data_IF_107904160239
#
_entry.id   IF_107904160239
#
_cell.length_a   1.000
_cell.length_b   1.000
_cell.length_c   1.000
_cell.angle_alpha   90.00
_cell.angle_beta   90.00
_cell.angle_gamma   90.00
#
_symmetry.space_group_name_H-M   'P 1'
#
loop_
_entity.id
_entity.type
_entity.pdbx_description
1 polymer ?
#
# COMPACT_ATOMS: atom_id res chain seq x y z
N UNK A 1 -7.66 -32.53 10.63
CA UNK A 1 -6.48 -31.63 10.76
C UNK A 1 -6.04 -31.04 11.74
N UNK A 2 -4.86 -32.15 11.96
CA UNK A 2 -3.76 -31.59 13.02
C UNK A 2 -3.53 -29.91 13.59
N UNK A 3 -4.01 -29.80 14.93
CA UNK A 3 -3.42 -28.32 15.74
C UNK A 3 -1.85 -28.41 15.82
N UNK A 4 -1.19 -27.65 15.65
CA UNK A 4 0.10 -27.11 15.46
C UNK A 4 0.61 -27.31 17.11
N UNK A 5 1.99 -28.41 17.53
CA UNK A 5 2.00 -28.16 18.57
C UNK A 5 2.86 -27.37 19.13
N UNK A 6 3.52 -27.21 20.29
CA UNK A 6 4.58 -26.36 21.03
C UNK A 6 5.63 -26.16 19.71
N UNK A 7 6.06 -27.25 19.56
CA UNK A 7 7.02 -27.95 19.27
C UNK A 7 7.02 -26.71 17.74
N UNK A 8 6.59 -26.88 16.65
CA UNK A 8 6.16 -25.95 15.79
C UNK A 8 6.09 -24.79 15.81
N UNK A 9 5.06 -24.10 16.97
CA UNK A 9 5.33 -23.07 16.89
C UNK A 9 6.87 -22.12 17.45
N UNK A 10 7.31 -23.17 18.12
CA UNK A 10 9.42 -22.64 18.76
C UNK A 10 10.10 -22.91 17.24
N UNK A 11 9.75 -23.61 16.33
CA UNK A 11 10.50 -23.18 15.15
C UNK A 11 10.56 -22.18 14.50
N UNK A 12 8.76 -21.91 14.19
CA UNK A 12 8.34 -20.98 13.52
C UNK A 12 9.36 -19.36 13.67
N UNK A 13 9.13 -19.15 15.46
CA UNK A 13 9.46 -17.98 16.49
C UNK A 13 11.24 -18.29 15.89
N UNK A 14 11.78 -19.30 15.86
CA UNK A 14 13.55 -19.53 15.72
C UNK A 14 13.47 -19.22 13.90
N UNK A 15 13.06 -19.17 13.63
CA UNK A 15 12.95 -19.09 11.68
C UNK A 15 12.82 -17.63 11.83
N UNK A 16 11.84 -17.01 12.55
CA UNK A 16 11.39 -15.11 12.22
C UNK A 16 12.72 -14.52 12.75
N UNK A 17 13.25 -15.36 14.38
CA UNK A 17 14.45 -14.47 14.88
C UNK A 17 15.46 -14.59 13.89
N UNK A 18 16.03 -15.83 13.18
CA UNK A 18 16.87 -15.68 12.40
C UNK A 18 16.70 -14.67 11.02
N UNK A 19 15.59 -14.45 10.71
CA UNK A 19 15.08 -13.27 9.73
C UNK A 19 15.24 -12.20 10.13
N UNK A 20 14.77 -12.06 11.59
CA UNK A 20 14.85 -10.67 12.13
C UNK A 20 16.51 -9.94 12.25
N UNK A 21 16.91 -11.01 12.42
CA UNK A 21 18.57 -10.85 12.34
C UNK A 21 19.28 -10.06 10.97
N UNK A 22 18.77 -11.30 10.05
CA UNK A 22 19.28 -10.86 9.04
C UNK A 22 19.06 -10.17 7.89
N UNK A 23 17.52 -9.16 8.11
CA UNK A 23 16.85 -7.72 7.68
C UNK A 23 17.02 -6.69 8.56
N UNK A 24 17.71 -6.76 10.01
CA UNK A 24 17.68 -5.76 11.04
C UNK A 24 15.99 -5.55 11.38
N UNK A 25 15.51 -6.05 11.44
CA UNK A 25 14.19 -5.97 11.86
C UNK A 25 14.19 -6.09 13.59
N UNK A 26 13.91 -4.55 13.85
CA UNK A 26 13.47 -4.12 15.13
C UNK A 26 12.53 -5.54 16.30
N UNK A 27 11.53 -5.43 15.49
CA UNK A 27 10.39 -6.30 16.17
C UNK A 27 9.55 -6.57 14.94
N UNK A 28 8.75 -7.78 15.39
CA UNK A 28 7.62 -8.64 14.55
C UNK A 28 6.46 -8.60 15.74
N UNK A 29 5.55 -8.86 14.76
CA UNK A 29 3.96 -9.20 15.80
C UNK A 29 3.10 -10.21 14.57
N UNK A 30 2.89 -10.95 15.25
CA UNK A 30 2.17 -12.66 14.39
C UNK A 30 0.94 -12.72 15.09
N UNK A 31 0.03 -13.11 14.28
CA UNK A 31 -1.24 -13.94 14.63
C UNK A 31 -1.34 -15.08 13.48
N UNK A 32 -1.88 -16.05 13.76
CA UNK A 32 -2.28 -16.80 12.97
C UNK A 32 -3.26 -17.45 13.37
N UNK A 33 -4.61 -17.37 12.49
CA UNK A 33 -6.22 -17.11 12.41
C UNK A 33 -6.37 -18.76 11.75
N UNK A 34 -7.13 -19.52 12.22
CA UNK A 34 -8.12 -20.59 11.77
C UNK A 34 -9.05 -20.81 12.37
N UNK A 35 -10.31 -21.19 11.08
CA UNK A 35 -11.51 -21.12 11.56
C UNK A 35 -12.42 -20.14 12.18
N UNK A 36 -11.62 -18.76 12.24
CA UNK A 36 -12.13 -17.53 12.73
C UNK A 36 -11.59 -17.41 14.48
N UNK A 37 -10.90 -18.27 14.74
CA UNK A 37 -10.16 -18.30 16.41
C UNK A 37 -8.78 -18.02 15.97
N UNK A 38 -8.30 -16.94 16.66
CA UNK A 38 -6.52 -16.65 16.72
C UNK A 38 -6.39 -17.72 17.73
N UNK A 39 -5.20 -18.79 17.27
CA UNK A 39 -4.73 -19.97 17.52
C UNK A 39 -3.59 -20.16 17.98
N UNK A 40 -2.79 -18.40 17.50
CA UNK A 40 -1.52 -18.41 18.04
C UNK A 40 -0.93 -16.57 17.65
N UNK A 41 -0.97 -16.39 18.72
CA UNK A 41 -0.37 -14.72 18.57
C UNK A 41 0.56 -14.97 19.41
N UNK A 42 1.86 -13.72 19.04
CA UNK A 42 3.14 -13.55 19.83
C UNK A 42 3.58 -12.39 19.23
N UNK A 43 4.68 -11.95 19.88
CA UNK A 43 5.57 -10.45 19.74
C UNK A 43 7.10 -10.98 19.79
N UNK A 44 7.68 -10.80 18.81
CA UNK A 44 9.61 -10.79 18.92
C UNK A 44 10.11 -9.41 18.93
N UNK A 45 11.13 -9.51 19.79
CA UNK A 45 11.62 -8.26 19.65
C UNK A 45 10.89 -6.63 20.18
N UNK A 46 12.07 -5.18 19.94
CA UNK A 46 11.50 -4.27 20.91
C UNK A 46 11.21 -3.44 20.21
N UNK A 47 9.76 -2.84 20.79
CA UNK A 47 8.83 -1.78 19.80
C UNK A 47 9.34 -0.22 20.44
N UNK A 48 10.87 -0.16 21.40
CA UNK A 48 11.66 0.88 21.67
C UNK A 48 12.98 0.14 22.18
N UNK A 49 13.63 0.27 20.54
CA UNK A 49 15.05 0.37 20.97
C UNK A 49 15.61 0.89 22.13
N UNK A 50 16.00 2.50 21.94
CA UNK A 50 16.56 2.73 23.40
C UNK A 50 15.89 2.86 24.47
N UNK A 51 14.65 2.20 24.98
CA UNK A 51 14.55 2.05 25.90
C UNK A 51 14.62 0.67 26.54
N UNK A 52 14.51 0.04 25.61
CA UNK A 52 14.84 -1.36 25.72
C UNK A 52 12.87 -2.02 25.66
N UNK A 53 11.60 -1.49 24.96
CA UNK A 53 11.30 -1.96 25.51
C UNK A 53 10.23 -3.09 24.27
N UNK A 54 10.12 -4.16 24.89
CA UNK A 54 9.62 -5.21 23.82
C UNK A 54 8.40 -5.07 23.49
N UNK A 55 8.39 -5.51 22.40
CA UNK A 55 6.81 -5.71 21.73
C UNK A 55 5.81 -6.60 22.12
N UNK A 56 4.51 -6.27 22.20
CA UNK A 56 3.63 -7.54 22.33
C UNK A 56 2.76 -7.27 21.15
N UNK A 57 1.73 -8.16 21.29
CA UNK A 57 1.02 -9.11 20.43
C UNK A 57 -0.40 -7.28 20.39
N UNK A 58 -0.33 -6.69 21.03
CA UNK A 58 -0.82 -4.86 21.10
C UNK A 58 0.06 -3.96 20.76
N UNK A 59 1.48 -4.06 20.39
CA UNK A 59 2.02 -3.34 19.53
C UNK A 59 1.50 -3.06 18.35
N UNK A 60 1.50 -1.56 18.27
CA UNK A 60 0.54 -0.83 17.05
C UNK A 60 1.71 -1.08 15.82
N UNK A 61 2.12 -1.06 14.60
CA UNK A 61 2.38 -0.97 13.45
C UNK A 61 1.77 -0.02 12.45
N UNK A 62 2.39 0.89 11.45
CA UNK A 62 2.27 1.18 10.44
C UNK A 62 1.75 -0.24 9.16
N UNK A 63 0.88 -0.21 8.63
CA UNK A 63 0.60 -1.51 7.74
C UNK A 63 0.66 -0.81 5.94
N UNK A 64 1.14 -0.16 5.68
CA UNK A 64 1.20 0.64 4.61
C UNK A 64 0.25 0.30 3.46
N UNK A 65 0.52 -0.08 2.34
CA UNK A 65 -0.86 -0.75 1.89
C UNK A 65 -1.83 -1.57 1.76
N UNK A 66 -1.62 -2.58 2.92
CA UNK A 66 -2.74 -3.04 3.22
C UNK A 66 -4.39 -2.31 3.52
N UNK A 67 -3.84 -0.75 4.03
CA UNK A 67 -4.81 0.43 4.11
C UNK A 67 -5.64 0.20 2.98
N UNK A 68 -5.09 -0.17 1.54
CA UNK A 68 -6.40 0.06 0.60
C UNK A 68 -7.53 -0.71 0.89
N UNK A 69 -6.62 -1.73 1.05
CA UNK A 69 -8.18 -3.17 1.28
C UNK A 69 -8.94 -2.70 2.27
N UNK A 70 -8.71 -1.89 3.33
CA UNK A 70 -10.35 -1.26 4.21
C UNK A 70 -10.61 -0.08 3.02
N UNK A 71 -9.90 1.29 2.83
CA UNK A 71 -10.51 1.71 1.67
C UNK A 71 -11.65 1.14 0.87
N UNK A 72 -11.43 0.28 0.19
CA UNK A 72 -11.91 -0.95 -0.77
C UNK A 72 -13.26 -1.60 0.04
N UNK A 73 -13.01 -2.10 1.18
CA UNK A 73 -13.98 -2.52 1.88
C UNK A 73 -14.96 -1.17 2.40
N UNK A 74 -14.61 0.25 2.56
CA UNK A 74 -15.34 1.19 2.65
C UNK A 74 -16.28 1.68 1.73
N UNK A 75 -15.14 1.45 0.69
CA UNK A 75 -16.02 1.82 -0.74
C UNK A 75 -16.93 0.86 -1.52
N UNK A 76 -16.75 -0.54 -0.38
CA UNK A 76 -18.03 -2.02 -1.40
C UNK A 76 -19.18 -1.78 -0.33
N UNK A 77 -19.37 -1.05 0.60
CA UNK A 77 -20.50 -0.80 1.85
C UNK A 77 -21.09 0.73 1.43
N UNK A 78 -20.35 1.53 0.82
CA UNK A 78 -21.54 2.56 0.18
C UNK A 78 -22.28 1.95 -0.59
N UNK A 79 -21.17 1.10 -1.71
CA UNK A 79 -22.25 0.36 -3.01
C UNK A 79 -23.57 -0.23 -2.35
N UNK A 80 -23.08 -0.93 -1.60
CA UNK A 80 -24.09 -1.95 -0.55
C UNK A 80 -25.34 -1.02 -0.35
N UNK A 81 -24.98 -0.18 0.35
CA UNK A 81 -26.07 0.86 0.65
C UNK A 81 -26.77 1.72 -0.20
N UNK A 82 -26.40 1.92 -1.46
CA UNK A 82 -26.93 2.49 -2.47
C UNK A 82 -26.80 3.68 -2.69
N UNK A 83 -25.47 3.97 -2.33
CA UNK A 83 -25.01 5.68 -1.91
C UNK A 83 -24.17 5.91 -3.12
N UNK A 84 -23.23 4.62 -3.47
CA UNK A 84 -22.14 4.66 -4.70
C UNK A 84 -22.85 3.72 -5.87
N UNK A 85 -22.57 3.67 -7.19
CA UNK A 85 -22.41 2.63 -8.09
C UNK A 85 -20.79 2.91 -8.70
N UNK A 86 -20.21 1.59 -8.32
CA UNK A 86 -18.90 1.15 -9.19
C UNK A 86 -18.73 1.66 -10.69
N UNK A 87 -19.78 1.89 -11.54
CA UNK A 87 -19.95 2.56 -12.75
C UNK A 87 -19.45 3.57 -12.63
N UNK A 88 -20.38 4.37 -11.38
CA UNK A 88 -20.13 5.90 -11.88
C UNK A 88 -19.05 6.50 -11.80
N UNK A 89 -18.34 7.61 -12.86
CA UNK A 89 -17.37 8.46 -12.56
C UNK A 89 -16.99 9.12 -11.57
N UNK A 90 -15.51 9.31 -11.48
CA UNK A 90 -15.38 9.36 -10.00
C UNK A 90 -15.35 10.93 -10.11
N UNK A 91 -15.36 12.36 -10.72
CA UNK A 91 -15.85 13.12 -10.97
C UNK A 91 -17.54 13.43 -10.53
N UNK A 92 -18.08 12.77 -10.15
CA UNK A 92 -19.70 12.88 -9.61
C UNK A 92 -19.48 13.27 -7.84
N UNK A 93 -18.51 12.88 -7.35
CA UNK A 93 -17.83 12.72 -5.62
C UNK A 93 -16.77 13.53 -5.40
N UNK A 94 -16.12 14.21 -6.24
CA UNK A 94 -15.39 14.56 -6.47
C UNK A 94 -15.08 15.62 -6.96
N UNK A 95 -14.31 16.83 -7.37
CA UNK A 95 -14.74 18.06 -7.48
C UNK A 95 -12.85 17.84 -8.19
N UNK A 96 -12.95 17.05 -9.41
CA UNK A 96 -11.60 16.50 -10.17
C UNK A 96 -12.08 16.30 -11.96
N UNK A 97 -10.94 16.30 -12.53
CA UNK A 97 -11.13 15.75 -13.97
C UNK A 97 -10.14 14.92 -14.30
N UNK A 98 -10.29 13.70 -14.34
CA UNK A 98 -9.23 12.76 -13.93
C UNK A 98 -9.59 11.85 -15.25
N UNK A 99 -8.82 11.81 -16.86
CA UNK A 99 -8.62 11.67 -18.01
C UNK A 99 -7.40 11.09 -17.99
N UNK A 100 -6.83 10.10 -17.73
CA UNK A 100 -5.28 9.67 -18.33
C UNK A 100 -4.95 9.71 -19.68
N UNK A 101 -6.24 9.30 -20.45
CA UNK A 101 -6.44 8.70 -21.79
C UNK A 101 -7.53 9.65 -22.32
N UNK A 102 -7.69 10.61 -22.04
CA UNK A 102 -9.40 11.27 -22.63
C UNK A 102 -10.66 11.01 -21.92
N UNK A 103 -10.49 9.52 -21.42
CA UNK A 103 -11.81 8.99 -21.01
C UNK A 103 -11.86 9.30 -19.57
N UNK A 104 -13.30 9.60 -18.99
CA UNK A 104 -13.16 9.60 -17.69
C UNK A 104 -13.02 8.58 -16.37
N UNK A 105 -12.36 9.02 -15.41
CA UNK A 105 -11.84 7.18 -14.61
C UNK A 105 -13.86 6.98 -13.68
N UNK A 106 -13.67 5.79 -13.78
CA UNK A 106 -14.61 5.35 -12.78
C UNK A 106 -14.27 4.73 -11.46
N UNK A 107 -15.05 4.73 -10.30
CA UNK A 107 -15.02 3.79 -9.38
C UNK A 107 -13.96 2.93 -9.15
N UNK A 108 -14.81 1.49 -10.12
CA UNK A 108 -13.64 0.49 -9.84
C UNK A 108 -12.87 0.39 -10.70
N UNK A 109 -12.41 1.28 -12.02
CA UNK A 109 -10.92 1.36 -12.16
C UNK A 109 -9.52 1.63 -11.04
N UNK A 110 -10.47 2.56 -10.07
CA UNK A 110 -9.67 2.88 -9.02
C UNK A 110 -9.17 1.54 -8.11
N UNK A 111 -10.48 0.72 -7.78
CA UNK A 111 -10.61 -0.60 -6.48
C UNK A 111 -9.57 -1.67 -7.70
N UNK A 112 -9.69 -1.65 -8.85
CA UNK A 112 -8.80 -2.33 -9.94
C UNK A 112 -7.38 -1.86 -9.71
N UNK A 113 -7.33 -0.56 -9.98
CA UNK A 113 -5.46 -0.42 -9.92
C UNK A 113 -5.64 -0.09 -12.11
N UNK A 114 -6.66 0.24 -12.74
CA UNK A 114 -6.68 -0.11 -14.05
C UNK A 114 -7.23 1.46 -14.60
N UNK A 115 -6.77 1.85 -13.55
CA UNK A 115 -7.64 4.26 -13.79
C UNK A 115 -6.58 4.57 -14.80
N UNK A 116 -5.36 3.53 -15.23
CA UNK A 116 -4.39 4.70 -16.11
C UNK A 116 -3.82 6.15 -15.17
N UNK A 117 -4.09 6.07 -14.15
CA UNK A 117 -3.47 7.40 -12.91
C UNK A 117 -2.02 6.70 -12.51
N UNK A 118 -1.30 7.84 -12.62
CA UNK A 118 0.28 7.79 -12.62
C UNK A 118 0.40 6.85 -10.66
N UNK A 119 0.61 5.86 -10.33
CA UNK A 119 1.50 5.47 -9.48
C UNK A 119 2.37 6.57 -8.32
N UNK A 120 3.06 7.10 -8.97
CA UNK A 120 4.03 7.58 -8.68
C UNK A 120 3.85 9.52 -8.11
N UNK A 121 2.48 9.91 -8.30
CA UNK A 121 2.13 11.17 -8.31
C UNK A 121 2.82 12.07 -6.74
N UNK A 122 2.62 10.99 -5.68
CA UNK A 122 3.48 11.06 -4.08
C UNK A 122 4.71 10.94 -4.10
N UNK A 123 5.26 9.91 -5.14
CA UNK A 123 6.85 10.07 -4.88
C UNK A 123 7.66 10.82 -5.79
N UNK A 124 6.69 11.63 -7.07
CA UNK A 124 7.48 12.20 -7.35
C UNK A 124 7.71 13.59 -6.74
N UNK A 125 6.12 13.89 -5.83
CA UNK A 125 6.07 15.24 -5.17
C UNK A 125 7.02 15.54 -4.21
N UNK A 126 7.08 14.36 -3.16
CA UNK A 126 7.94 13.72 -2.35
C UNK A 126 10.04 13.92 -2.98
N UNK A 127 9.89 13.31 -3.62
CA UNK A 127 11.38 13.69 -4.61
C UNK A 127 11.55 14.98 -4.66
N UNK A 128 10.77 15.48 -5.88
CA UNK A 128 11.10 16.78 -6.17
C UNK A 128 11.44 18.13 -4.75
N UNK A 129 10.45 17.76 -4.11
CA UNK A 129 10.46 18.40 -2.59
C UNK A 129 11.61 18.13 -1.72
N UNK A 130 12.03 16.91 -1.44
CA UNK A 130 13.13 16.54 -1.06
C UNK A 130 14.61 16.85 -1.79
N UNK A 131 14.95 17.28 -2.55
CA UNK A 131 16.00 17.33 -3.84
C UNK A 131 15.71 18.58 -4.52
N UNK A 132 14.66 19.53 -4.21
CA UNK A 132 14.90 20.93 -4.42
C UNK A 132 14.82 21.43 -6.07
N UNK A 133 14.56 20.20 -6.59
CA UNK A 133 14.10 19.89 -8.07
C UNK A 133 12.96 21.13 -8.33
N UNK A 134 11.95 21.14 -7.88
CA UNK A 134 10.71 21.89 -8.17
C UNK A 134 10.46 23.45 -7.56
N UNK A 135 10.00 23.78 -8.62
CA UNK A 135 9.44 25.69 -8.19
C UNK A 135 8.40 25.61 -7.12
N UNK A 136 7.43 24.49 -7.10
CA UNK A 136 6.22 24.41 -5.32
C UNK A 136 6.15 23.32 -5.13
N UNK A 137 7.03 23.27 -3.99
CA UNK A 137 7.20 22.31 -2.63
C UNK A 137 5.81 22.46 -2.24
N UNK A 138 4.67 21.61 -2.78
CA UNK A 138 3.12 21.39 -2.07
C UNK A 138 3.37 20.62 -0.80
N UNK A 139 3.51 20.99 0.71
CA UNK A 139 3.60 19.64 1.79
C UNK A 139 1.71 19.24 1.52
N UNK A 140 2.32 17.95 1.61
CA UNK A 140 0.78 17.05 1.24
C UNK A 140 -0.10 16.80 2.48
N UNK A 141 -0.78 17.48 3.15
CA UNK A 141 -1.22 17.87 3.79
C UNK A 141 -2.81 16.87 4.42
N UNK A 142 -3.50 16.67 3.52
CA UNK A 142 -4.83 16.08 3.16
C UNK A 142 -5.20 15.47 1.66
N UNK A 143 -5.83 14.36 1.45
CA UNK A 143 -5.86 13.66 0.21
C UNK A 143 -6.47 14.50 -1.25
N UNK A 144 -6.71 15.73 -0.54
CA UNK A 144 -6.65 16.74 -1.82
C UNK A 144 -6.08 16.98 -2.52
N UNK A 145 -5.04 17.67 -1.11
CA UNK A 145 -3.47 18.58 -1.96
C UNK A 145 -3.00 17.14 -2.98
N UNK A 146 -3.12 16.00 -3.33
CA UNK A 146 -3.00 15.06 -4.16
C UNK A 146 -3.74 15.10 -5.75
N UNK A 147 -4.98 15.72 -5.73
CA UNK A 147 -5.66 15.73 -6.80
C UNK A 147 -4.94 16.50 -7.83
N UNK A 148 -4.38 17.99 -7.58
CA UNK A 148 -3.16 18.72 -8.74
C UNK A 148 -1.89 17.91 -9.29
N UNK A 149 -1.32 16.60 -8.77
CA UNK A 149 -0.86 16.06 -9.34
C UNK A 149 -1.16 14.62 -10.25
N UNK A 150 -2.52 14.21 -9.96
CA UNK A 150 -3.31 13.59 -10.82
C UNK A 150 -3.71 13.68 -12.25
N UNK A 151 -3.72 15.26 -12.34
CA UNK A 151 -4.82 15.96 -13.19
C UNK A 151 -3.75 16.51 -14.23
N UNK A 152 -2.27 16.31 -14.37
CA UNK A 152 -1.51 16.30 -15.03
C UNK A 152 -0.81 15.04 -15.79
N UNK A 153 -1.17 13.97 -15.21
CA UNK A 153 -1.06 13.07 -15.64
C UNK A 153 -0.52 12.08 -17.41
N UNK A 154 -1.41 13.35 -18.14
CA UNK A 154 -0.93 12.75 -19.59
C UNK A 154 0.37 13.00 -19.88
N UNK A 155 1.33 13.30 -19.78
CA UNK A 155 2.94 13.27 -19.57
C UNK A 155 3.69 12.21 -19.07
N UNK A 156 3.15 10.91 -18.84
CA UNK A 156 3.96 10.06 -18.49
C UNK A 156 3.80 9.19 -19.23
N UNK A 157 3.07 8.74 -20.19
CA UNK A 157 3.06 7.47 -20.88
C UNK A 157 1.88 6.40 -20.66
N UNK A 158 1.00 6.72 -19.75
CA UNK A 158 0.16 5.57 -18.83
C UNK A 158 -0.34 5.19 -20.04
N UNK A 159 -1.33 3.41 -19.71
CA UNK A 159 -2.01 3.05 -20.71
C UNK A 159 -3.68 3.53 -20.58
N UNK A 160 -4.35 2.91 -21.49
CA UNK A 160 -5.97 3.19 -21.30
C UNK A 160 -6.58 2.64 -20.11
N UNK A 161 -6.85 3.60 -19.52
CA UNK A 161 -8.09 3.32 -18.81
C UNK A 161 -8.60 2.01 -19.08
N UNK A 162 -8.71 1.02 -17.74
CA UNK A 162 -9.14 -0.50 -18.15
C UNK A 162 -8.20 -1.66 -18.45
N UNK A 163 -7.26 -0.71 -19.41
CA UNK A 163 -6.28 -2.52 -19.26
C UNK A 163 -5.26 -2.57 -18.37
N UNK A 164 -5.20 -3.63 -17.92
CA UNK A 164 -4.82 -4.75 -16.95
C UNK A 164 -3.16 -4.24 -16.82
N UNK A 165 -2.99 -3.59 -15.83
CA UNK A 165 -1.30 -3.22 -15.71
C UNK A 165 -0.24 -4.77 -15.60
N UNK A 166 -0.31 -5.09 -17.10
CA UNK A 166 0.93 -6.13 -17.22
C UNK A 166 1.94 -5.60 -17.50
N UNK A 167 2.86 -5.28 -16.25
CA UNK A 167 4.38 -4.98 -16.27
C UNK A 167 4.97 -5.58 -17.65
N UNK A 168 5.77 -5.19 -18.71
CA UNK A 168 6.42 -5.47 -19.45
C UNK A 168 7.41 -6.31 -18.67
N UNK A 169 7.23 -7.68 -18.76
CA UNK A 169 8.46 -8.61 -18.84
C UNK A 169 9.74 -8.37 -19.90
N UNK A 170 10.22 -6.76 -19.24
CA UNK A 170 11.15 -6.44 -19.91
C UNK A 170 12.10 -6.73 -18.35
N UNK A 171 13.28 -7.06 -19.28
CA UNK A 171 14.57 -7.66 -17.88
C UNK A 171 14.82 -6.58 -17.43
N UNK A 172 14.53 -6.91 -15.93
CA UNK A 172 15.78 -5.96 -15.36
C UNK A 172 17.01 -6.05 -15.42
N UNK A 173 17.89 -5.43 -16.32
CA UNK A 173 19.25 -5.51 -16.46
C UNK A 173 19.84 -5.02 -15.27
N UNK A 174 20.55 -6.13 -14.47
CA UNK A 174 21.06 -5.71 -12.94
C UNK A 174 22.00 -4.42 -13.27
N UNK A 175 21.93 -3.18 -12.20
CA UNK A 175 22.70 -1.80 -11.85
C UNK A 175 23.90 -3.01 -11.53
N UNK A 176 25.11 -2.98 -12.49
CA UNK A 176 26.42 -3.49 -11.90
C UNK A 176 26.83 -2.41 -11.26
N UNK A 177 27.35 -2.74 -9.79
CA UNK A 177 27.81 -2.19 -9.83
C UNK A 177 29.37 -2.17 -9.48
N UNK A 178 29.77 -1.61 -10.18
CA UNK A 178 31.38 -1.79 -10.07
C UNK A 178 32.25 -1.36 -9.20
N UNK A 179 33.29 -2.57 -8.23
CA UNK A 179 33.72 -1.90 -7.09
C UNK A 179 35.11 -1.08 -7.28
#
# INVERSE_FOLDING_TARGET
MQAWSNMEWRQLEAFILEKMSEYKMPSVTIAVVKNGEVVYANALGFRDLERGVSATPATVYGIGSITKTFTSLCVLKQVEEGRLDLNDYVEKYIPTNLRPFGEPVKIWHLLTHSSGLPALGYAEAFIEGVMGLGAAWMPIAKPQDLLPFLEGGERLGCRQAGEAFLLPKRGLRPLGFNH
#
